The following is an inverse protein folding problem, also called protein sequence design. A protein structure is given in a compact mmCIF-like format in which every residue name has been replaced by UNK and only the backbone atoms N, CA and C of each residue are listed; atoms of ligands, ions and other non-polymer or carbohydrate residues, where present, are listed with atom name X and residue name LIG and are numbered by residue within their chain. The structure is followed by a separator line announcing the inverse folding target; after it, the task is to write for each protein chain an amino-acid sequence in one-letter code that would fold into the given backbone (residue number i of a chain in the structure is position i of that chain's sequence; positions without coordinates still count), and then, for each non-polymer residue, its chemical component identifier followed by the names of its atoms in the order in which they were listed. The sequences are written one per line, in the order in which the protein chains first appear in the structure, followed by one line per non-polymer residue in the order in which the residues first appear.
data_IF_255888299406
#
_entry.id   IF_255888299406
#
_cell.length_a   1.000
_cell.length_b   1.000
_cell.length_c   1.000
_cell.angle_alpha   90.00
_cell.angle_beta   90.00
_cell.angle_gamma   90.00
#
_symmetry.space_group_name_H-M   'P 1'
#
loop_
_entity.id
_entity.type
_entity.pdbx_description
1 polymer ?
#
# COMPACT_ATOMS: atom_id res chain seq x y z
N UNK A 1 0.55 -12.01 -1.25
CA UNK A 1 2.11 -11.46 -0.35
C UNK A 1 1.57 -11.15 1.23
N UNK A 2 2.55 -11.47 1.57
CA UNK A 2 2.84 -10.97 2.80
C UNK A 2 3.14 -9.80 3.00
N UNK A 3 2.97 -8.77 4.34
CA UNK A 3 3.85 -7.88 4.29
C UNK A 3 5.05 -8.42 4.34
N UNK A 4 5.80 -9.35 4.79
CA UNK A 4 6.58 -9.70 4.90
C UNK A 4 7.83 -9.98 3.64
N UNK A 5 6.85 -10.44 2.52
CA UNK A 5 7.65 -10.90 1.35
C UNK A 5 7.50 -9.07 0.44
N UNK A 6 6.70 -8.47 0.67
CA UNK A 6 6.38 -7.07 0.64
C UNK A 6 7.55 -6.04 0.58
N UNK A 7 8.24 -6.33 1.91
CA UNK A 7 9.34 -5.92 2.95
C UNK A 7 10.49 -6.22 2.14
N UNK A 8 10.19 -7.62 1.70
CA UNK A 8 11.91 -8.67 1.06
C UNK A 8 12.00 -7.69 -0.61
N UNK A 9 11.05 -7.70 -1.02
CA UNK A 9 10.95 -7.59 -2.32
C UNK A 9 11.38 -5.86 -2.86
N UNK A 10 10.79 -5.22 -2.03
CA UNK A 10 11.08 -3.90 -1.77
C UNK A 10 12.12 -3.74 -1.18
N UNK A 11 12.83 -3.61 -0.37
CA UNK A 11 14.08 -3.83 0.30
C UNK A 11 13.65 -2.69 1.25
N UNK A 12 12.36 -3.02 1.94
CA UNK A 12 12.04 -1.83 2.48
C UNK A 12 12.12 -2.07 3.96
N UNK A 13 11.97 -0.42 5.01
CA UNK A 13 12.22 -0.12 6.15
C UNK A 13 10.81 -0.51 7.14
N UNK A 14 10.38 -1.44 7.82
CA UNK A 14 9.40 -1.56 8.67
C UNK A 14 9.13 -0.44 9.27
N UNK A 15 8.75 0.79 9.59
CA UNK A 15 8.24 1.56 10.77
C UNK A 15 7.16 1.36 11.32
N UNK A 16 6.48 0.59 11.28
CA UNK A 16 5.00 0.31 12.20
C UNK A 16 4.30 -0.74 11.88
N UNK A 17 3.66 -1.25 12.68
CA UNK A 17 2.74 -2.56 12.41
C UNK A 17 4.25 -4.12 12.57
N UNK A 18 5.21 -4.16 13.08
CA UNK A 18 5.41 -5.11 13.08
C UNK A 18 5.15 -6.61 13.60
N UNK A 19 3.76 -6.73 14.10
CA UNK A 19 3.04 -7.90 14.67
C UNK A 19 2.43 -8.06 13.39
N UNK A 20 2.17 -7.69 12.39
CA UNK A 20 1.13 -7.99 11.08
C UNK A 20 2.36 -8.32 10.02
N UNK A 21 3.38 -8.96 9.99
CA UNK A 21 3.97 -8.85 8.93
C UNK A 21 3.70 -10.47 8.42
N UNK A 22 2.68 -11.39 9.17
CA UNK A 22 1.52 -12.12 8.11
C UNK A 22 0.98 -11.49 7.33
N UNK A 23 0.17 -10.19 7.62
CA UNK A 23 -0.54 -9.57 6.85
C UNK A 23 -1.02 -10.11 5.54
N UNK A 24 -1.48 -9.89 4.61
CA UNK A 24 -1.76 -10.14 3.29
C UNK A 24 -2.51 -9.02 2.21
N UNK A 25 -1.82 -8.66 1.27
CA UNK A 25 -2.09 -8.16 0.23
C UNK A 25 -2.22 -8.49 -0.98
N UNK A 26 -3.15 -8.07 -1.86
CA UNK A 26 -3.57 -9.02 -3.12
C UNK A 26 -3.33 -8.29 -4.13
N UNK A 27 -4.03 -6.50 -4.26
CA UNK A 27 -3.72 -5.51 -5.03
C UNK A 27 -2.58 -4.81 -4.79
N UNK A 28 -2.12 -3.62 -5.58
CA UNK A 28 -1.53 -2.62 -5.39
C UNK A 28 -2.12 -1.31 -5.96
N UNK A 29 -1.81 -0.07 -5.15
CA UNK A 29 -2.58 1.25 -5.87
C UNK A 29 -1.25 1.83 -5.25
N UNK A 30 -0.75 2.57 -6.70
CA UNK A 30 0.64 3.69 -6.81
C UNK A 30 -0.05 4.71 -7.73
N UNK A 31 -0.04 6.09 -6.38
CA UNK A 31 -0.55 7.45 -6.51
C UNK A 31 0.49 8.19 -5.32
N UNK A 32 0.94 9.47 -6.34
CA UNK A 32 0.68 10.34 -5.19
C UNK A 32 -0.31 11.16 -5.18
N UNK A 33 -0.99 11.18 -5.94
CA UNK A 33 -2.89 11.90 -5.70
C UNK A 33 -3.73 11.14 -5.30
N UNK A 34 -4.25 11.65 -3.91
CA UNK A 34 -4.81 10.88 -3.20
C UNK A 34 -6.49 11.23 -3.81
N UNK A 35 -7.00 11.68 -5.01
CA UNK A 35 -7.84 11.94 -5.63
C UNK A 35 -7.96 10.70 -6.55
N UNK A 36 -6.75 10.20 -6.73
CA UNK A 36 -6.58 8.76 -7.99
C UNK A 36 -7.11 7.81 -7.00
N UNK A 37 -6.43 7.78 -5.56
CA UNK A 37 -6.45 6.75 -4.79
C UNK A 37 -7.96 6.36 -4.54
N UNK A 38 -8.66 7.63 -4.37
CA UNK A 38 -10.30 7.33 -4.28
C UNK A 38 -11.06 7.09 -5.02
N UNK A 39 -10.24 6.88 -6.66
CA UNK A 39 -10.89 6.36 -7.45
C UNK A 39 -10.55 4.29 -7.60
N UNK A 40 -10.26 4.00 -6.52
CA UNK A 40 -9.90 2.53 -6.43
C UNK A 40 -11.49 1.96 -5.82
N UNK A 41 -11.62 0.98 -6.90
CA UNK A 41 -13.14 0.10 -6.67
C UNK A 41 -12.96 -0.59 -6.47
N UNK A 42 -13.72 -1.24 -5.11
CA UNK A 42 -13.19 -2.31 -4.59
C UNK A 42 -14.10 -3.50 -4.86
N UNK A 43 -15.10 -3.09 -5.62
CA UNK A 43 -16.08 -5.00 -6.29
C UNK A 43 -14.65 -5.02 -7.60
N UNK A 44 -14.42 -4.21 -7.80
CA UNK A 44 -13.19 -4.58 -9.05
C UNK A 44 -12.24 -5.20 -8.53
N UNK A 45 -11.60 -5.01 -7.53
CA UNK A 45 -10.87 -5.84 -7.02
C UNK A 45 -11.55 -7.19 -6.84
N UNK A 46 -12.58 -7.71 -6.58
CA UNK A 46 -13.28 -8.81 -6.12
C UNK A 46 -13.28 -9.27 -7.40
N UNK A 47 -13.37 -8.77 -8.16
CA UNK A 47 -13.58 -9.24 -9.69
C UNK A 47 -12.29 -9.76 -10.09
N UNK A 48 -11.47 -8.64 -9.53
CA UNK A 48 -10.05 -9.50 -10.50
C UNK A 48 -9.35 -10.39 -9.58
N UNK A 49 -9.30 -10.22 -8.23
CA UNK A 49 -9.03 -11.51 -7.48
C UNK A 49 -9.27 -12.54 -7.00
N UNK A 50 -10.89 -12.39 -7.40
CA UNK A 50 -11.79 -13.49 -6.67
C UNK A 50 -11.84 -13.88 -5.66
N UNK A 51 -11.17 -12.76 -4.23
CA UNK A 51 -11.80 -13.09 -2.82
C UNK A 51 -12.98 -11.93 -2.75
N UNK A 52 -13.29 -12.12 -1.60
CA UNK A 52 -14.71 -11.65 -0.98
C UNK A 52 -14.39 -10.10 -0.24
N UNK A 53 -12.85 -10.28 0.34
CA UNK A 53 -12.31 -9.07 0.53
C UNK A 53 -10.70 -8.63 0.79
N UNK A 54 -10.53 -8.47 -0.81
CA UNK A 54 -9.13 -8.20 -1.52
C UNK A 54 -8.48 -7.11 -0.73
N UNK A 55 -7.44 -7.25 -0.40
CA UNK A 55 -6.80 -6.06 0.51
C UNK A 55 -5.67 -5.33 -0.58
N UNK A 56 -5.03 -3.86 -0.56
CA UNK A 56 -4.26 -3.11 -1.38
C UNK A 56 -3.33 -2.78 -0.45
N UNK A 57 -2.19 -2.64 -1.10
CA UNK A 57 -1.22 -2.16 -0.41
C UNK A 57 -0.89 -0.63 -1.39
N UNK A 58 -1.19 0.21 -0.56
CA UNK A 58 -1.08 1.69 -0.86
C UNK A 58 0.76 2.10 -1.45
N UNK A 59 0.79 2.56 -2.15
CA UNK A 59 2.12 3.03 -2.71
C UNK A 59 2.20 4.63 -2.71
N UNK A 60 2.79 5.54 -2.43
CA UNK A 60 3.01 6.45 -2.23
C UNK A 60 4.33 7.32 -2.35
N UNK A 61 4.27 8.70 -2.65
CA UNK A 61 5.65 9.42 -2.09
C UNK A 61 5.16 10.80 -1.62
N UNK A 62 3.85 11.05 -1.26
CA UNK A 62 3.04 12.24 -0.41
C UNK A 62 3.07 11.31 0.81
N UNK A 63 4.10 12.37 1.73
CA UNK A 63 3.89 12.05 3.01
C UNK A 63 3.28 13.24 3.96
N UNK A 64 2.24 12.76 4.10
CA UNK A 64 1.21 13.87 5.03
C UNK A 64 0.33 12.96 5.83
N UNK A 65 -0.54 13.19 6.60
CA UNK A 65 -2.06 12.70 7.49
C UNK A 65 -3.06 12.48 6.69
N UNK A 66 -3.17 12.86 5.63
CA UNK A 66 -4.03 12.72 5.14
C UNK A 66 -4.04 11.43 4.18
N UNK A 67 -2.76 10.86 3.60
CA UNK A 67 -2.34 9.59 3.16
C UNK A 67 -3.19 8.97 4.20
N UNK A 68 -2.74 8.75 5.03
CA UNK A 68 -3.38 7.73 6.33
C UNK A 68 -4.83 8.18 6.31
N UNK A 69 -5.22 9.07 6.38
CA UNK A 69 -6.70 9.59 6.48
C UNK A 69 -7.79 8.74 5.04
N UNK A 70 -6.76 8.53 3.90
CA UNK A 70 -7.62 8.19 2.68
C UNK A 70 -7.19 6.80 2.80
N UNK A 71 -6.26 5.88 2.88
CA UNK A 71 -5.73 4.90 3.39
C UNK A 71 -7.07 3.89 4.25
N UNK A 72 -7.35 4.63 4.94
CA UNK A 72 -8.46 4.71 6.22
C UNK A 72 -9.89 4.54 5.65
N UNK A 73 -9.95 4.99 4.75
CA UNK A 73 -11.17 5.27 4.06
C UNK A 73 -11.03 4.97 2.89
N UNK A 74 -10.33 3.88 2.66
CA UNK A 74 -10.92 3.03 1.50
C UNK A 74 -10.34 1.64 1.92
N UNK A 75 -9.99 1.17 3.00
CA UNK A 75 -9.46 0.23 3.91
C UNK A 75 -8.33 -0.36 3.28
N UNK A 76 -6.95 -0.11 3.09
CA UNK A 76 -6.38 -0.26 2.77
C UNK A 76 -5.50 0.33 4.05
N UNK A 77 -4.37 -1.23 4.59
CA UNK A 77 -4.09 -1.10 5.41
C UNK A 77 -2.69 -2.02 6.26
N UNK A 78 -2.23 -1.35 4.80
CA UNK A 78 -0.81 -1.11 4.58
C UNK A 78 -0.03 -0.12 3.42
N UNK A 79 0.49 0.73 3.81
CA UNK A 79 1.23 1.51 2.52
C UNK A 79 2.99 1.80 2.73
N UNK A 80 3.25 1.78 1.94
CA UNK A 80 4.38 1.77 1.61
C UNK A 80 5.05 3.14 1.37
N UNK A 81 5.50 4.07 1.60
CA UNK A 81 6.03 5.20 1.29
C UNK A 81 7.73 5.29 0.30
N UNK A 82 7.44 5.59 -1.08
CA UNK A 82 8.54 5.27 -1.91
C UNK A 82 9.35 6.90 -1.93
N UNK A 83 10.89 6.58 -2.49
CA UNK A 83 11.41 7.53 -2.82
C UNK A 83 12.53 8.03 -1.89
N UNK A 84 12.84 7.27 -0.56
CA UNK A 84 13.35 7.30 0.37
C UNK A 84 12.49 8.73 1.43
N UNK A 85 11.06 8.34 0.97
CA UNK A 85 10.55 9.84 2.14
C UNK A 85 10.08 8.59 3.67
N UNK A 86 10.72 9.71 4.52
CA UNK A 86 10.55 9.87 5.84
C UNK A 86 9.07 10.20 6.56
N UNK A 87 8.50 9.00 6.60
CA UNK A 87 6.82 9.77 7.47
C UNK A 87 7.30 10.29 9.01
N UNK A 88 6.78 11.47 9.16
CA UNK A 88 6.73 11.93 10.67
C UNK A 88 6.56 11.52 11.64
N UNK A 89 6.44 11.54 13.00
CA UNK A 89 5.54 11.06 14.11
C UNK A 89 4.58 11.05 13.69
N UNK A 90 3.87 12.02 13.96
CA UNK A 90 2.35 12.02 13.64
C UNK A 90 1.64 11.37 12.83
N UNK A 91 1.97 10.95 11.36
CA UNK A 91 1.71 10.29 10.75
C UNK A 91 1.54 8.79 11.37
N UNK A 92 2.60 8.45 11.71
CA UNK A 92 2.96 7.24 11.78
C UNK A 92 2.14 6.55 13.59
N UNK A 93 2.55 7.38 14.35
CA UNK A 93 1.12 7.48 15.62
C UNK A 93 -0.48 7.20 15.43
N UNK A 94 -0.73 8.13 13.99
CA UNK A 94 -2.49 8.07 13.69
C UNK A 94 -2.62 6.76 12.53
N UNK A 95 -1.17 6.08 12.17
CA UNK A 95 -0.71 4.69 11.22
C UNK A 95 -0.74 3.66 12.63
N UNK A 96 -0.55 3.86 13.64
CA UNK A 96 -0.46 3.20 15.09
C UNK A 96 -1.59 2.61 15.42
N UNK A 97 -2.68 3.82 15.64
CA UNK A 97 -3.69 3.97 15.96
C UNK A 97 -4.78 3.36 15.26
N UNK A 98 -4.72 3.51 13.81
CA UNK A 98 -5.66 2.79 12.91
C UNK A 98 -5.57 1.66 12.48
N UNK A 99 -4.27 0.60 13.17
CA UNK A 99 -3.98 -0.52 12.56
C UNK A 99 -2.98 -0.35 11.56
N UNK A 100 -2.62 0.49 11.00
CA UNK A 100 -2.01 0.30 9.25
C UNK A 100 -0.74 0.12 9.60
N UNK A 101 0.12 -0.65 8.56
CA UNK A 101 1.21 -0.97 8.75
C UNK A 101 1.93 -0.03 7.47
N UNK A 102 3.03 0.45 7.96
CA UNK A 102 3.67 1.38 7.57
C UNK A 102 5.19 0.97 7.22
N UNK A 103 5.55 0.63 5.73
CA UNK A 103 6.62 0.91 5.55
C UNK A 103 7.52 2.15 4.35
N UNK A 104 8.78 2.25 4.58
CA UNK A 104 9.63 2.75 3.41
C UNK A 104 10.65 2.06 2.94
N UNK A 105 11.03 2.64 1.15
CA UNK A 105 11.85 1.85 0.40
C UNK A 105 12.51 3.44 -0.32
N UNK A 106 13.74 2.89 -0.32
CA UNK A 106 14.41 3.91 -1.29
C UNK A 106 14.06 4.08 -2.79
N UNK A 107 13.33 2.95 -3.00
CA UNK A 107 12.96 2.80 -4.81
C UNK A 107 12.36 3.83 -4.75
N UNK A 108 12.06 4.03 -6.20
CA UNK A 108 11.06 4.88 -7.03
C UNK A 108 9.91 3.88 -6.76
N UNK A 109 8.80 5.17 -7.00
CA UNK A 109 7.08 5.02 -7.64
C UNK A 109 7.64 3.78 -8.65
N UNK A 110 7.87 4.11 -10.20
CA UNK A 110 7.88 3.01 -10.96
C UNK A 110 8.55 2.19 -10.74
N UNK A 111 9.69 2.00 -10.34
CA UNK A 111 10.46 0.33 -9.86
C UNK A 111 9.75 -0.23 -8.54
N UNK A 112 9.35 0.59 -7.25
CA UNK A 112 8.32 -0.11 -6.43
C UNK A 112 7.30 -1.18 -7.18
N UNK A 113 6.62 -0.25 -8.06
CA UNK A 113 4.78 -0.57 -8.91
C UNK A 113 5.78 -1.86 -9.79
N UNK A 114 7.18 -1.58 -10.63
CA UNK A 114 7.33 -2.88 -11.55
C UNK A 114 7.62 -3.87 -11.08
N UNK A 115 8.53 -3.82 -9.75
CA UNK A 115 8.54 -4.95 -8.60
C UNK A 115 7.95 -5.97 -8.09
N UNK A 116 6.71 -5.01 -8.00
CA UNK A 116 5.54 -5.88 -6.92
C UNK A 116 4.47 -6.63 -8.17
N UNK A 117 4.44 -5.72 -9.39
CA UNK A 117 3.74 -6.56 -10.52
C UNK A 117 4.19 -7.73 -11.44
N UNK A 118 5.79 -7.62 -11.19
CA UNK A 118 6.39 -8.65 -11.55
C UNK A 118 6.51 -10.03 -10.51
N UNK A 119 6.53 -9.63 -8.93
CA UNK A 119 6.00 -10.49 -8.30
C UNK A 119 4.60 -11.01 -8.43
N UNK A 120 4.08 -10.65 -8.80
CA UNK A 120 2.32 -11.40 -9.23
C UNK A 120 1.07 -10.26 -8.86
N UNK A 121 1.46 -9.15 -7.96
CA UNK A 121 0.42 -8.68 -7.53
C UNK A 121 -0.18 -7.53 -9.58
N UNK A 122 -1.53 -7.28 -8.91
CA UNK A 122 -1.64 -6.30 -9.42
C UNK A 122 -2.85 -5.61 -9.33
N UNK A 123 -3.46 -4.41 -10.20
CA UNK A 123 -3.76 -3.14 -9.83
C UNK A 123 -5.45 -4.04 -9.54
N UNK A 124 -6.02 -3.18 -8.47
CA UNK A 124 -7.79 -3.50 -7.84
C UNK A 124 -8.45 -3.27 -9.68
N UNK A 125 -8.07 -3.26 -10.40
CA UNK A 125 -8.99 -2.88 -11.82
C UNK A 125 -8.42 -3.80 -12.76
N UNK A 126 -10.23 -4.65 -13.52
CA UNK A 126 -9.96 -4.92 -15.24
C UNK A 126 -8.75 -3.98 -15.80
N UNK A 127 -8.11 -5.56 -16.48
CA UNK A 127 -6.96 -5.33 -17.39
C UNK A 127 -7.23 -3.98 -18.32
N UNK A 128 -8.20 -3.56 -19.04
CA UNK A 128 -9.11 -3.00 -19.55
C UNK A 128 -9.72 -1.64 -19.08
N UNK A 129 -9.62 -1.33 -17.92
CA UNK A 129 -9.89 -0.76 -17.47
C UNK A 129 -9.33 0.43 -16.45
#
# INVERSE_FOLDING_TARGET
MTVLQLKEILSAELLCGGDHLDREVHTACGSDMMSDVLAYVKDQAVLVTGLNNPQAVLLTGLVNPQVVRTAEMMDMKVIVFVRGKVPGDAILDLARELDIVVLKTELEMFTSCGKLYQAGLRGGRAANG
#
